data_IF_540255652930
#
_entry.id   IF_540255652930
#
_cell.length_a   1.000
_cell.length_b   1.000
_cell.length_c   1.000
_cell.angle_alpha   90.00
_cell.angle_beta   90.00
_cell.angle_gamma   90.00
#
_symmetry.space_group_name_H-M   'P 1'
#
loop_
_entity.id
_entity.type
_entity.pdbx_description
1 polymer ?
#
# COMPACT_ATOMS: atom_id res chain seq x y z
N UNK A 1 5.44 -22.65 20.68
CA UNK A 1 5.26 -21.74 20.17
C UNK A 1 3.78 -21.35 20.27
N UNK A 2 3.31 -19.79 21.19
CA UNK A 2 1.89 -19.46 21.17
C UNK A 2 2.09 -18.17 20.48
N UNK A 3 0.84 -18.35 19.18
CA UNK A 3 0.69 -17.27 18.50
C UNK A 3 -0.14 -15.74 19.20
N UNK A 4 0.42 -14.86 19.88
CA UNK A 4 0.09 -13.97 20.53
C UNK A 4 -1.07 -13.12 19.05
N UNK A 5 -2.28 -12.72 19.16
CA UNK A 5 -3.35 -11.66 18.75
C UNK A 5 -4.07 -11.16 19.65
N UNK A 6 -3.65 -10.01 18.48
CA UNK A 6 -3.60 -8.50 19.20
C UNK A 6 -4.26 -8.04 18.27
N UNK A 7 -4.77 -6.36 18.67
CA UNK A 7 -5.21 -5.49 17.61
C UNK A 7 -3.72 -5.00 16.89
N UNK A 8 -3.67 -5.06 15.77
CA UNK A 8 -2.52 -4.63 14.87
C UNK A 8 -1.53 -5.80 14.93
N UNK A 9 -0.14 -5.38 15.07
CA UNK A 9 1.03 -6.71 14.92
C UNK A 9 1.80 -6.05 16.03
N UNK A 10 2.72 -7.23 17.26
CA UNK A 10 3.34 -6.91 18.12
C UNK A 10 4.60 -6.54 17.65
N UNK A 11 5.05 -5.63 18.05
CA UNK A 11 6.17 -4.68 17.74
C UNK A 11 7.81 -5.15 18.22
N UNK A 12 8.28 -5.49 17.15
CA UNK A 12 10.05 -5.61 17.79
C UNK A 12 10.86 -5.00 18.49
N UNK A 13 11.85 -6.05 19.32
CA UNK A 13 12.23 -5.57 20.46
C UNK A 13 13.06 -4.02 20.19
N UNK A 14 12.78 -3.15 21.04
CA UNK A 14 13.77 -1.90 21.30
C UNK A 14 15.30 -1.98 20.62
N UNK A 15 15.67 -2.92 21.74
CA UNK A 15 17.72 -3.09 21.32
C UNK A 15 17.75 -3.43 20.03
N UNK A 16 16.71 -4.63 19.19
CA UNK A 16 17.36 -5.31 17.63
C UNK A 16 16.70 -4.15 16.76
N UNK A 17 16.13 -2.46 16.85
CA UNK A 17 15.28 -2.05 16.29
C UNK A 17 16.86 -1.23 15.30
N UNK A 18 16.44 -1.10 13.95
CA UNK A 18 17.84 0.09 12.86
C UNK A 18 17.15 0.50 12.04
N UNK A 19 18.43 1.14 11.44
CA UNK A 19 18.11 1.73 10.87
C UNK A 19 16.99 1.42 9.40
N UNK A 20 17.35 0.38 8.80
CA UNK A 20 16.73 -0.42 7.49
C UNK A 20 15.04 -0.87 8.24
N UNK A 21 14.91 -1.26 9.46
CA UNK A 21 13.75 -0.96 9.66
C UNK A 21 12.53 -0.04 9.18
N UNK A 22 12.98 1.18 9.05
CA UNK A 22 12.59 2.38 8.78
C UNK A 22 12.70 2.66 7.04
N UNK A 23 13.00 2.10 6.41
CA UNK A 23 13.40 2.24 4.81
C UNK A 23 12.62 0.95 3.85
N UNK A 24 11.70 1.35 2.84
CA UNK A 24 11.61 -0.01 1.96
C UNK A 24 11.80 0.49 0.80
N UNK A 25 12.31 -0.78 -0.60
CA UNK A 25 12.40 -0.59 -2.00
C UNK A 25 11.29 -1.11 -2.75
N UNK A 26 10.06 -1.88 -1.79
CA UNK A 26 9.34 -2.56 -2.15
C UNK A 26 8.68 -1.69 -3.29
N UNK A 27 8.22 -0.71 -3.39
CA UNK A 27 7.60 0.01 -4.54
C UNK A 27 8.56 0.75 -5.19
N UNK A 28 10.00 0.56 -5.30
CA UNK A 28 11.01 0.97 -6.22
C UNK A 28 10.38 0.78 -8.06
N UNK A 29 10.09 -0.73 -7.59
CA UNK A 29 10.12 -1.11 -9.53
C UNK A 29 8.10 -0.76 -9.61
N UNK A 30 7.58 -0.60 -10.92
CA UNK A 30 6.58 -1.01 -12.08
C UNK A 30 6.55 -2.29 -11.47
N UNK A 31 4.93 -2.87 -11.32
CA UNK A 31 4.35 -3.84 -11.46
C UNK A 31 4.38 -4.53 -12.53
N UNK A 32 4.20 -5.96 -12.58
CA UNK A 32 3.49 -6.50 -14.34
C UNK A 32 2.34 -6.33 -14.04
N UNK A 33 1.14 -6.13 -15.26
CA UNK A 33 -0.11 -5.67 -15.38
C UNK A 33 -0.95 -7.00 -15.59
N UNK A 34 -2.34 -6.80 -14.92
CA UNK A 34 -3.14 -8.06 -15.09
C UNK A 34 -3.87 -7.48 -16.70
N UNK A 35 -4.85 -8.64 -16.77
CA UNK A 35 -6.04 -9.02 -17.93
C UNK A 35 -6.21 -7.44 -17.78
N UNK A 36 -6.24 -6.60 -17.24
CA UNK A 36 -7.38 -5.52 -17.05
C UNK A 36 -6.04 -4.13 -17.42
N UNK A 37 -4.79 -4.63 -17.67
CA UNK A 37 -3.69 -3.64 -17.69
C UNK A 37 -3.30 -3.03 -16.54
N UNK A 38 -3.90 -3.35 -15.62
CA UNK A 38 -3.14 -2.90 -14.61
C UNK A 38 -2.21 -3.63 -13.14
N UNK A 39 -2.03 -2.99 -12.55
CA UNK A 39 -1.15 -3.75 -11.56
C UNK A 39 -1.23 -2.51 -10.46
N UNK A 40 -1.56 -3.54 -9.01
CA UNK A 40 -1.18 -2.33 -7.61
C UNK A 40 -0.62 -3.32 -6.54
N UNK A 41 0.47 -2.73 -5.81
CA UNK A 41 1.37 -3.40 -4.69
C UNK A 41 0.90 -2.32 -3.21
N UNK A 42 0.50 -2.95 -2.36
CA UNK A 42 0.07 -2.15 -1.48
C UNK A 42 1.14 -2.76 0.07
N UNK A 43 1.70 -1.70 0.39
CA UNK A 43 2.83 -2.28 1.46
C UNK A 43 2.53 -1.65 2.84
N UNK A 44 1.68 -2.22 3.52
CA UNK A 44 1.60 -2.21 5.24
C UNK A 44 2.27 -2.14 6.19
N UNK A 45 1.82 -2.02 7.62
CA UNK A 45 2.83 -2.35 8.34
C UNK A 45 3.29 -4.34 8.86
N UNK A 46 2.71 -4.80 7.84
CA UNK A 46 2.94 -6.53 7.13
C UNK A 46 4.28 -6.47 6.64
N UNK A 47 4.14 -5.85 5.67
CA UNK A 47 5.20 -5.88 4.37
C UNK A 47 6.61 -4.93 4.77
N UNK A 48 6.01 -3.54 5.66
CA UNK A 48 6.94 -2.75 6.31
C UNK A 48 6.76 -2.86 7.70
N UNK A 49 7.54 -3.31 8.55
CA UNK A 49 7.11 -3.24 9.72
C UNK A 49 7.43 -1.82 10.91
N UNK A 50 8.24 -0.58 9.91
CA UNK A 50 7.68 0.47 10.31
C UNK A 50 6.92 1.42 10.86
N UNK A 51 5.96 0.53 10.05
CA UNK A 51 4.66 1.72 9.59
C UNK A 51 3.82 1.15 10.72
N UNK A 52 3.56 0.18 11.63
CA UNK A 52 3.14 -0.01 12.95
C UNK A 52 3.32 0.82 13.98
N UNK A 53 1.79 0.78 14.31
CA UNK A 53 1.23 2.12 15.02
C UNK A 53 1.16 3.45 14.15
N UNK A 54 1.56 3.73 13.36
CA UNK A 54 1.95 5.35 12.60
C UNK A 54 0.54 5.36 12.01
N UNK A 55 -0.70 4.15 11.94
CA UNK A 55 -1.74 4.67 11.27
C UNK A 55 -1.61 5.01 10.02
N UNK A 56 -0.50 4.45 8.91
CA UNK A 56 -0.19 5.01 7.50
C UNK A 56 0.20 3.07 7.05
N UNK A 57 -0.15 2.94 5.29
CA UNK A 57 0.21 2.19 4.49
C UNK A 57 0.35 2.95 3.03
N UNK A 58 1.09 2.56 2.13
CA UNK A 58 1.34 3.18 0.88
C UNK A 58 1.15 2.49 -0.10
N UNK A 59 0.44 2.52 -1.53
CA UNK A 59 0.65 1.92 -2.68
C UNK A 59 1.52 2.81 -3.72
N UNK A 60 1.53 1.47 -4.48
CA UNK A 60 2.08 1.53 -6.26
C UNK A 60 0.97 1.70 -6.80
N UNK A 61 0.48 2.04 -8.09
CA UNK A 61 -0.39 1.42 -9.26
C UNK A 61 0.67 1.60 -10.52
N UNK A 62 1.05 0.90 -11.39
CA UNK A 62 0.80 0.97 -12.45
C UNK A 62 -0.26 0.60 -13.36
N UNK A 63 -0.33 1.06 -14.61
CA UNK A 63 -1.51 1.15 -15.61
C UNK A 63 -1.14 1.43 -16.61
N UNK A 64 -1.84 0.64 -17.65
CA UNK A 64 -1.41 0.73 -19.27
C UNK A 64 -2.77 1.53 -19.56
N UNK A 65 -2.44 1.66 -21.05
CA UNK A 65 -3.31 2.01 -21.74
C UNK A 65 -4.95 1.57 -21.78
N UNK A 66 -5.81 2.27 -21.60
CA UNK A 66 -7.02 1.92 -21.18
C UNK A 66 -7.40 0.75 -20.14
N UNK A 67 -6.03 0.70 -19.91
CA UNK A 67 -5.58 -0.39 -18.39
C UNK A 67 -6.89 0.38 -17.11
N UNK A 68 -7.94 -0.31 -16.34
CA UNK A 68 -8.70 -0.17 -15.32
C UNK A 68 -8.50 -1.13 -13.90
N UNK A 69 -8.53 -0.31 -13.00
CA UNK A 69 -8.00 -0.89 -11.62
C UNK A 69 -9.94 -1.21 -10.86
N UNK A 70 -10.45 -2.22 -11.28
CA UNK A 70 -11.60 -2.45 -10.70
C UNK A 70 -12.20 -1.76 -9.31
N UNK A 71 -13.33 -0.97 -9.49
CA UNK A 71 -14.42 -0.38 -8.02
C UNK A 71 -14.23 -0.95 -7.42
N UNK A 72 -13.99 -0.97 -6.00
CA UNK A 72 -13.47 -1.64 -4.77
C UNK A 72 -13.62 -0.23 -3.90
N UNK A 73 -13.36 -0.03 -2.31
CA UNK A 73 -13.36 0.92 -1.23
C UNK A 73 -12.50 0.24 0.25
N UNK A 74 -11.98 1.42 0.69
CA UNK A 74 -11.46 0.74 2.08
C UNK A 74 -12.16 0.59 2.78
N UNK A 75 -12.39 -0.14 3.86
CA UNK A 75 -13.68 0.10 4.86
C UNK A 75 -13.13 0.58 6.63
N UNK A 76 -11.83 1.38 6.38
CA UNK A 76 -11.15 1.85 7.54
C UNK A 76 -9.92 2.88 7.18
N UNK A 77 -9.84 3.33 6.03
CA UNK A 77 -8.88 4.75 6.19
C UNK A 77 -9.54 5.51 4.60
N UNK A 78 -8.86 6.48 3.78
CA UNK A 78 -9.16 7.34 2.97
C UNK A 78 -8.42 7.76 2.34
N UNK A 79 -7.80 7.90 0.68
CA UNK A 79 -7.20 8.23 0.22
C UNK A 79 -6.06 9.61 -0.81
N UNK A 80 -5.43 9.43 -0.59
CA UNK A 80 -4.76 10.53 -1.50
C UNK A 80 -3.60 10.06 -2.67
N UNK A 81 -3.86 9.65 -3.88
CA UNK A 81 -3.76 9.31 -5.12
C UNK A 81 -2.58 10.66 -5.26
N UNK A 82 -1.39 10.15 -5.75
CA UNK A 82 -0.19 11.02 -6.36
C UNK A 82 -0.29 10.44 -7.88
N UNK A 83 -0.50 11.07 -9.07
CA UNK A 83 0.10 10.84 -10.18
C UNK A 83 1.68 10.86 -10.83
N UNK A 84 2.43 10.31 -10.86
CA UNK A 84 3.45 10.39 -10.70
C UNK A 84 3.73 10.46 -12.44
N UNK A 85 3.51 9.90 -13.36
CA UNK A 85 3.32 9.64 -14.85
C UNK A 85 2.25 9.48 -15.10
N UNK A 86 1.85 9.98 -16.67
CA UNK A 86 0.77 10.34 -17.44
C UNK A 86 -0.92 10.83 -16.59
N UNK A 87 -1.99 10.41 -17.41
CA UNK A 87 -3.21 11.14 -16.99
C UNK A 87 -4.08 10.06 -15.98
N UNK A 88 -4.50 10.66 -14.83
CA UNK A 88 -5.65 8.75 -14.16
C UNK A 88 -6.92 9.46 -14.58
N UNK A 89 -7.79 8.95 -15.36
CA UNK A 89 -9.23 9.79 -15.31
C UNK A 89 -10.00 8.77 -14.10
N UNK A 90 -10.39 9.62 -13.05
CA UNK A 90 -11.04 9.18 -12.23
C UNK A 90 -12.65 9.62 -12.39
N UNK A 91 -13.05 8.42 -12.56
CA UNK A 91 -14.86 8.41 -12.57
C UNK A 91 -15.27 8.25 -11.04
N UNK A 92 -16.37 9.43 -10.65
CA UNK A 92 -16.99 9.62 -9.95
C UNK A 92 -17.38 8.11 -9.09
N UNK A 93 -16.48 7.38 -8.06
CA UNK A 93 -16.67 5.77 -7.86
C UNK A 93 -15.61 5.37 -7.36
N UNK A 94 -14.20 6.03 -7.62
CA UNK A 94 -13.14 5.29 -6.98
C UNK A 94 -13.49 6.64 -5.72
N UNK A 95 -13.84 6.21 -4.51
CA UNK A 95 -13.73 6.44 -3.34
C UNK A 95 -12.83 6.02 -2.96
N UNK A 96 -11.16 6.37 -3.21
CA UNK A 96 -9.69 5.90 -2.87
C UNK A 96 -9.76 6.00 -1.67
N UNK A 97 -9.15 4.95 -0.52
CA UNK A 97 -9.44 4.63 0.22
C UNK A 97 -7.92 4.64 1.49
N UNK A 98 -6.21 5.44 0.64
CA UNK A 98 -5.58 4.98 1.91
C UNK A 98 -5.18 6.04 2.54
N UNK A 99 -4.83 6.54 3.68
CA UNK A 99 -3.77 6.79 4.81
C UNK A 99 -3.00 5.49 5.40
#
# INVERSE_FOLDING_TARGET
MQTLFINGLPCKISANIAAQDFRTLELSNPGSTDIFGASMKIVTAAEFPGLNTLGLAIGRMDIDGDGLLNFHYHPRATEIIFVTKGVLLDGAGLQAALI
#
